data_IF_675327152921
#
_entry.id   IF_675327152921
#
_cell.length_a   1.000
_cell.length_b   1.000
_cell.length_c   1.000
_cell.angle_alpha   90.00
_cell.angle_beta   90.00
_cell.angle_gamma   90.00
#
_symmetry.space_group_name_H-M   'P 1'
#
loop_
_entity.id
_entity.type
_entity.pdbx_description
1 polymer ?
#
# COMPACT_ATOMS: atom_id res chain seq x y z
N UNK A 1 22.99 37.07 67.60
CA UNK A 1 22.53 37.22 65.86
C UNK A 1 23.14 36.49 65.06
N UNK A 2 24.85 36.36 65.13
CA UNK A 2 25.60 35.82 64.03
C UNK A 2 25.16 34.52 64.28
N UNK A 3 24.80 33.45 64.99
CA UNK A 3 24.36 32.17 64.84
C UNK A 3 23.42 31.76 64.23
N UNK A 4 22.27 32.74 64.45
CA UNK A 4 21.26 32.04 63.92
C UNK A 4 20.90 32.42 62.31
N UNK A 5 21.66 33.59 62.11
CA UNK A 5 22.26 33.69 60.52
C UNK A 5 22.72 32.82 59.59
N UNK A 6 24.04 32.27 60.23
CA UNK A 6 24.59 30.88 59.73
C UNK A 6 23.77 29.74 59.75
N UNK A 7 23.16 29.27 60.74
CA UNK A 7 22.04 28.31 60.48
C UNK A 7 20.78 28.39 59.10
N UNK A 8 20.17 29.93 58.95
CA UNK A 8 19.59 30.13 57.88
C UNK A 8 20.18 29.70 56.60
N UNK A 9 21.24 30.03 56.42
CA UNK A 9 22.30 29.70 55.53
C UNK A 9 22.31 28.56 55.26
N UNK A 10 22.41 27.76 56.05
CA UNK A 10 22.85 26.13 56.31
C UNK A 10 21.51 25.52 55.59
N UNK A 11 20.99 25.81 56.11
CA UNK A 11 18.93 25.31 55.70
C UNK A 11 18.71 25.98 54.49
N UNK A 12 19.02 27.16 53.84
CA UNK A 12 18.97 27.42 52.41
C UNK A 12 19.78 27.01 51.22
N UNK A 13 21.05 26.52 51.51
CA UNK A 13 22.05 25.75 51.06
C UNK A 13 21.05 24.20 50.83
N UNK A 14 21.25 23.85 51.91
CA UNK A 14 20.53 22.32 51.73
C UNK A 14 18.94 22.26 51.30
N UNK A 15 18.36 23.20 51.16
CA UNK A 15 16.80 22.99 50.95
C UNK A 15 17.39 23.27 49.26
N UNK A 16 17.91 24.56 48.57
CA UNK A 16 18.62 24.77 47.41
C UNK A 16 19.69 23.49 46.85
N UNK A 17 20.18 22.73 47.07
CA UNK A 17 20.65 21.30 46.62
C UNK A 17 19.76 20.06 47.00
N UNK A 18 18.59 20.27 47.58
CA UNK A 18 17.42 18.97 47.36
C UNK A 18 16.83 19.35 46.28
N UNK A 19 16.29 20.62 45.97
CA UNK A 19 15.71 21.04 44.49
C UNK A 19 16.45 20.76 43.64
N UNK A 20 17.80 21.32 43.63
CA UNK A 20 18.17 21.17 42.59
C UNK A 20 18.35 19.98 41.73
N UNK A 21 18.33 18.61 42.82
CA UNK A 21 19.07 17.08 42.56
C UNK A 21 17.54 16.64 42.35
N UNK A 22 16.37 16.92 42.92
CA UNK A 22 14.96 16.60 42.24
C UNK A 22 14.57 16.94 41.06
N UNK A 23 15.14 18.25 40.76
CA UNK A 23 14.76 18.97 39.37
C UNK A 23 15.83 17.67 38.21
N UNK A 24 16.81 17.66 38.82
CA UNK A 24 18.05 17.45 37.88
C UNK A 24 17.41 15.44 37.57
N UNK A 25 17.00 15.15 38.76
CA UNK A 25 16.82 13.47 38.37
C UNK A 25 15.46 13.76 37.83
N UNK A 26 14.45 14.17 37.78
CA UNK A 26 13.45 14.57 37.10
C UNK A 26 13.60 15.09 35.88
N UNK A 27 14.18 15.99 35.52
CA UNK A 27 14.65 15.80 34.02
C UNK A 27 15.12 14.91 33.47
N UNK A 28 16.09 14.28 34.32
CA UNK A 28 17.12 12.90 33.62
C UNK A 28 16.52 11.81 33.17
N UNK A 29 14.70 11.31 34.31
CA UNK A 29 14.16 10.51 33.88
C UNK A 29 12.92 10.79 32.96
N UNK A 30 12.72 12.01 32.90
CA UNK A 30 11.49 12.67 31.95
C UNK A 30 12.28 12.53 30.59
N UNK A 31 13.42 12.84 30.65
CA UNK A 31 13.90 12.54 29.04
C UNK A 31 14.11 11.68 28.27
N UNK A 32 14.45 10.72 29.44
CA UNK A 32 14.63 9.07 28.81
C UNK A 32 13.52 8.04 28.58
N UNK A 33 12.66 8.78 29.43
CA UNK A 33 11.01 7.87 29.12
C UNK A 33 10.82 8.88 28.12
N UNK A 34 10.35 9.89 27.89
CA UNK A 34 10.28 10.64 26.57
C UNK A 34 10.70 9.81 25.64
N UNK A 35 12.02 9.83 25.37
CA UNK A 35 12.63 9.40 24.45
C UNK A 35 12.41 7.97 24.08
N UNK A 36 12.03 6.61 24.79
CA UNK A 36 12.02 5.47 24.70
C UNK A 36 10.18 5.63 24.42
N UNK A 37 9.35 6.31 24.83
CA UNK A 37 7.59 6.47 24.32
C UNK A 37 7.85 7.12 23.10
N UNK A 38 8.16 7.85 22.42
CA UNK A 38 8.47 8.83 21.15
C UNK A 38 9.25 7.33 19.74
N UNK A 39 10.39 6.35 20.63
CA UNK A 39 10.93 5.88 19.65
C UNK A 39 9.76 4.18 19.68
N UNK A 40 8.93 3.76 20.72
CA UNK A 40 8.00 3.27 20.45
C UNK A 40 7.31 3.27 19.82
N UNK A 41 6.86 4.53 20.07
CA UNK A 41 5.34 5.40 19.03
C UNK A 41 5.64 5.25 17.63
N UNK A 42 6.83 5.67 17.10
CA UNK A 42 7.29 5.80 15.61
C UNK A 42 7.30 4.35 15.35
N UNK A 43 8.11 3.61 15.74
CA UNK A 43 8.24 1.98 15.80
C UNK A 43 6.40 1.29 15.04
N UNK A 44 5.85 1.64 16.35
CA UNK A 44 4.06 1.02 16.22
C UNK A 44 3.66 1.41 15.01
N UNK A 45 3.76 3.08 14.91
CA UNK A 45 3.03 3.73 13.76
C UNK A 45 3.66 3.40 12.38
N UNK A 46 5.27 2.68 11.94
CA UNK A 46 5.98 2.37 11.47
C UNK A 46 5.35 0.73 10.98
N UNK A 47 4.86 0.14 12.17
CA UNK A 47 4.30 -1.34 11.82
C UNK A 47 2.51 -1.52 11.15
N UNK A 48 1.95 -0.31 12.00
CA UNK A 48 0.78 -0.04 11.23
C UNK A 48 0.50 0.46 9.75
N UNK A 49 1.53 1.07 9.31
CA UNK A 49 1.19 1.69 8.24
C UNK A 49 2.18 -0.06 7.23
N UNK A 50 3.02 -0.82 7.34
CA UNK A 50 3.32 -1.87 7.15
C UNK A 50 2.00 -3.20 6.93
N UNK A 51 1.28 -3.08 8.06
CA UNK A 51 0.17 -3.69 7.94
C UNK A 51 -1.02 -3.49 7.50
N UNK A 52 -1.30 -2.24 7.19
CA UNK A 52 -1.99 -1.72 6.77
C UNK A 52 -2.01 -2.14 4.96
N UNK A 53 -0.88 -1.39 4.46
CA UNK A 53 -0.62 -1.70 3.30
C UNK A 53 -0.87 -3.34 3.14
N UNK A 54 0.19 -4.01 3.44
CA UNK A 54 -0.19 -5.40 3.25
C UNK A 54 -1.24 -5.92 3.10
N UNK A 55 -2.46 -5.58 4.23
CA UNK A 55 -3.85 -5.30 4.18
C UNK A 55 -4.54 -5.52 2.73
N UNK A 56 -4.01 -4.31 2.29
CA UNK A 56 -4.28 -3.47 0.81
C UNK A 56 -4.25 -4.59 -0.27
N UNK A 57 -2.56 -5.00 -0.18
CA UNK A 57 -2.17 -5.42 -1.24
C UNK A 57 -3.06 -7.14 -1.15
N UNK A 58 -3.08 -8.04 -0.27
CA UNK A 58 -3.57 -9.22 0.19
C UNK A 58 -5.72 -8.63 -0.07
N UNK A 59 -5.68 -7.50 -0.31
CA UNK A 59 -7.57 -7.15 -0.65
C UNK A 59 -7.57 -7.12 -1.69
N UNK A 60 -6.77 -6.79 -2.82
CA UNK A 60 -6.38 -6.88 -3.80
C UNK A 60 -6.35 -7.70 -4.67
N UNK A 61 -5.23 -8.29 -3.71
CA UNK A 61 -4.91 -10.24 -4.36
C UNK A 61 -6.23 -11.11 -4.15
N UNK A 62 -7.35 -10.77 -3.52
CA UNK A 62 -8.13 -11.65 -3.77
C UNK A 62 -9.10 -11.08 -4.78
N UNK A 63 -9.43 -10.14 -5.00
CA UNK A 63 -10.31 -9.64 -6.05
C UNK A 63 -9.82 -9.50 -7.25
N UNK A 64 -8.45 -9.77 -7.85
CA UNK A 64 -7.60 -10.11 -8.62
C UNK A 64 -7.82 -11.39 -8.86
N UNK A 65 -7.52 -12.65 -8.13
CA UNK A 65 -7.56 -13.75 -8.10
C UNK A 65 -9.20 -14.20 -8.70
N UNK A 66 -10.19 -13.33 -8.24
CA UNK A 66 -11.89 -14.03 -8.49
C UNK A 66 -12.01 -13.36 -9.54
N UNK A 67 -11.23 -12.37 -10.02
CA UNK A 67 -11.63 -12.14 -11.63
C UNK A 67 -10.55 -12.72 -12.81
N UNK A 68 -9.45 -13.35 -11.90
CA UNK A 68 -8.39 -14.13 -13.36
C UNK A 68 -8.53 -15.39 -13.23
N UNK A 69 -9.64 -16.03 -12.41
CA UNK A 69 -10.30 -17.40 -12.07
C UNK A 69 -11.67 -17.39 -12.75
N UNK A 70 -11.92 -16.46 -13.74
CA UNK A 70 -13.21 -16.80 -14.22
C UNK A 70 -13.53 -17.37 -15.87
N UNK A 71 -14.15 -17.92 -16.29
CA UNK A 71 -14.68 -18.53 -17.22
C UNK A 71 -14.77 -17.46 -18.38
N UNK A 72 -15.69 -16.34 -18.06
CA UNK A 72 -16.01 -15.18 -18.99
C UNK A 72 -14.13 -14.45 -19.08
N UNK A 73 -13.59 -14.14 -18.42
CA UNK A 73 -11.97 -13.61 -18.71
C UNK A 73 -11.08 -14.30 -19.25
N UNK A 74 -11.13 -15.98 -19.21
CA UNK A 74 -10.43 -17.15 -19.78
C UNK A 74 -10.78 -16.72 -21.60
N UNK A 75 -12.28 -16.63 -21.83
CA UNK A 75 -12.27 -16.95 -22.79
C UNK A 75 -12.04 -15.57 -23.50
N UNK A 76 -12.44 -14.63 -22.77
CA UNK A 76 -12.17 -12.87 -23.27
C UNK A 76 -10.77 -12.82 -23.97
N UNK A 77 -8.97 -13.41 -22.66
CA UNK A 77 -8.31 -13.23 -23.21
C UNK A 77 -8.31 -13.83 -24.86
N UNK A 78 -8.98 -14.78 -25.36
CA UNK A 78 -8.82 -15.49 -26.65
C UNK A 78 -9.55 -15.10 -27.45
N UNK A 79 -11.30 -14.90 -27.27
CA UNK A 79 -11.82 -14.68 -28.48
C UNK A 79 -12.03 -12.93 -28.47
N UNK A 80 -11.68 -12.30 -27.67
CA UNK A 80 -11.41 -10.66 -27.44
C UNK A 80 -13.25 -10.40 -27.92
N UNK A 81 -14.17 -10.75 -27.08
CA UNK A 81 -15.23 -10.45 -27.33
C UNK A 81 -15.46 -9.26 -26.82
N UNK A 82 -16.38 -8.14 -27.68
CA UNK A 82 -16.92 -6.99 -26.92
C UNK A 82 -17.78 -6.91 -26.30
N UNK A 83 -18.81 -7.91 -25.92
CA UNK A 83 -19.53 -8.07 -24.82
C UNK A 83 -19.26 -8.30 -23.66
N UNK A 84 -17.73 -8.53 -23.32
CA UNK A 84 -17.23 -8.79 -22.06
C UNK A 84 -16.86 -7.22 -21.88
N UNK A 85 -16.57 -6.44 -22.64
CA UNK A 85 -16.05 -5.44 -21.97
C UNK A 85 -17.53 -3.92 -21.74
N UNK A 86 -18.26 -4.46 -22.67
CA UNK A 86 -19.57 -3.82 -22.79
C UNK A 86 -20.21 -4.44 -21.64
N UNK A 87 -20.13 -5.27 -21.25
CA UNK A 87 -20.91 -5.96 -19.47
C UNK A 87 -20.11 -5.96 -18.22
N UNK A 88 -18.65 -5.91 -18.30
CA UNK A 88 -17.77 -5.87 -17.14
C UNK A 88 -16.72 -5.28 -16.66
N UNK A 89 -16.32 -4.86 -18.01
CA UNK A 89 -15.60 -3.78 -18.13
C UNK A 89 -16.25 -2.07 -18.14
N UNK A 90 -17.34 -1.69 -17.48
CA UNK A 90 -17.72 -0.48 -17.28
C UNK A 90 -17.17 0.51 -16.32
N UNK A 91 -17.59 1.51 -16.43
CA UNK A 91 -16.51 2.89 -15.28
C UNK A 91 -17.02 2.21 -13.76
N UNK A 92 -18.63 1.66 -13.46
CA UNK A 92 -19.25 1.34 -12.37
C UNK A 92 -18.00 0.21 -11.62
N UNK A 93 -17.47 -1.05 -12.80
CA UNK A 93 -16.76 -1.96 -11.99
C UNK A 93 -14.86 -0.83 -11.55
N UNK A 94 -14.81 -0.13 -11.75
CA UNK A 94 -13.80 0.45 -11.35
C UNK A 94 -13.97 0.69 -10.17
N UNK A 95 -15.33 2.04 -9.68
CA UNK A 95 -15.75 2.50 -9.05
C UNK A 95 -15.96 1.74 -7.70
N UNK A 96 -16.65 0.71 -8.36
CA UNK A 96 -17.01 -0.56 -7.23
C UNK A 96 -15.99 -1.42 -6.35
N UNK A 97 -15.24 -1.67 -7.67
CA UNK A 97 -14.36 -2.42 -7.19
C UNK A 97 -12.42 -1.88 -6.04
N UNK A 98 -13.04 -0.49 -6.43
CA UNK A 98 -11.49 0.71 -6.47
C UNK A 98 -10.30 0.47 -7.17
N UNK A 99 -10.66 0.00 -8.45
CA UNK A 99 -9.35 -0.28 -9.04
C UNK A 99 -9.26 1.32 -9.89
N UNK A 100 -7.81 1.53 -10.03
CA UNK A 100 -7.16 2.31 -10.59
C UNK A 100 -6.82 2.31 -12.51
N UNK A 101 -6.49 0.29 -12.12
CA UNK A 101 -6.07 -0.08 -13.25
C UNK A 101 -6.64 -1.08 -13.36
N UNK A 102 -7.02 -1.65 -14.78
CA UNK A 102 -7.08 -2.97 -15.00
C UNK A 102 -6.78 -3.27 -16.77
N UNK A 103 -5.72 -4.47 -16.96
CA UNK A 103 -5.11 -4.49 -18.08
C UNK A 103 -5.04 -5.91 -17.77
N UNK A 104 -5.11 -6.75 -19.04
CA UNK A 104 -5.50 -7.94 -19.48
C UNK A 104 -3.96 -8.14 -20.38
N UNK A 105 -3.23 -8.97 -20.27
CA UNK A 105 -2.07 -9.84 -21.34
C UNK A 105 -2.65 -11.04 -21.76
N UNK A 106 -2.28 -11.04 -22.91
CA UNK A 106 -2.17 -13.01 -23.32
C UNK A 106 -1.13 -13.55 -22.70
N UNK A 107 -1.27 -14.85 -23.27
CA UNK A 107 0.22 -15.79 -22.76
C UNK A 107 1.27 -15.30 -23.59
N UNK A 108 1.65 -14.33 -24.56
CA UNK A 108 2.76 -13.98 -25.33
C UNK A 108 2.89 -12.51 -24.48
N UNK A 109 2.40 -12.11 -23.30
CA UNK A 109 2.57 -10.88 -22.72
C UNK A 109 2.07 -9.43 -23.35
N UNK A 110 1.29 -9.67 -24.41
CA UNK A 110 0.93 -8.63 -25.09
C UNK A 110 -0.36 -8.47 -24.68
N UNK A 111 -0.87 -6.79 -24.49
CA UNK A 111 -1.78 -6.07 -23.94
C UNK A 111 -3.24 -6.88 -25.17
N UNK A 112 -4.17 -7.50 -24.30
CA UNK A 112 -5.33 -7.81 -24.83
C UNK A 112 -6.55 -6.44 -24.58
N UNK A 113 -6.23 -6.16 -23.55
CA UNK A 113 -7.20 -5.22 -22.74
C UNK A 113 -6.48 -3.88 -21.60
N UNK A 114 -6.53 -2.48 -21.83
CA UNK A 114 -5.53 -2.44 -20.96
C UNK A 114 -6.57 -0.39 -20.15
N UNK A 115 -7.04 -0.27 -19.35
CA UNK A 115 -7.71 0.85 -18.89
C UNK A 115 -7.05 1.18 -17.77
N UNK A 116 -6.22 2.70 -17.49
CA UNK A 116 -6.62 3.31 -15.96
C UNK A 116 -7.41 4.31 -15.79
N UNK A 117 -8.10 4.08 -14.88
CA UNK A 117 -9.31 4.77 -14.41
C UNK A 117 -9.03 5.87 -14.14
N UNK A 118 -9.60 7.53 -14.39
CA UNK A 118 -9.11 8.93 -14.51
C UNK A 118 -10.43 9.31 -13.49
N UNK A 119 -10.26 9.49 -12.11
CA UNK A 119 -11.11 9.38 -10.95
C UNK A 119 -11.75 11.43 -10.88
N UNK A 120 -11.35 12.38 -12.12
CA UNK A 120 -11.80 13.76 -11.88
C UNK A 120 -12.58 13.32 -12.97
N UNK A 121 -12.77 12.30 -13.89
CA UNK A 121 -13.32 12.73 -15.20
C UNK A 121 -14.27 11.51 -15.39
N UNK A 122 -14.33 10.49 -14.06
CA UNK A 122 -14.87 8.88 -14.12
C UNK A 122 -14.88 8.57 -15.03
N UNK A 123 -14.20 8.10 -15.80
CA UNK A 123 -13.87 7.50 -16.81
C UNK A 123 -12.55 6.48 -17.03
N UNK A 124 -12.74 5.26 -17.91
CA UNK A 124 -11.57 4.33 -18.38
C UNK A 124 -10.74 5.35 -19.21
N UNK A 125 -9.91 5.54 -19.03
CA UNK A 125 -8.75 5.69 -20.48
C UNK A 125 -7.82 4.49 -20.82
N UNK A 126 -7.44 4.73 -22.11
CA UNK A 126 -6.40 4.13 -22.45
C UNK A 126 -5.40 4.23 -21.43
N UNK A 127 -4.33 2.91 -21.13
CA UNK A 127 -3.41 2.57 -20.32
C UNK A 127 -2.05 3.38 -21.36
N UNK A 128 -0.96 4.21 -20.70
CA UNK A 128 0.35 4.83 -21.49
C UNK A 128 0.70 3.98 -21.57
N UNK A 129 1.90 4.17 -23.09
CA UNK A 129 3.02 2.77 -23.21
C UNK A 129 3.95 2.63 -21.90
N UNK A 130 4.42 3.90 -21.64
CA UNK A 130 5.32 4.07 -19.92
C UNK A 130 4.62 3.28 -18.99
N UNK A 131 3.27 3.09 -19.11
CA UNK A 131 2.66 2.16 -17.77
C UNK A 131 2.99 0.82 -17.96
N UNK A 132 2.98 0.67 -19.29
CA UNK A 132 3.16 -1.04 -19.73
C UNK A 132 4.63 -1.15 -19.50
N UNK A 133 5.51 -0.57 -20.11
CA UNK A 133 6.68 -0.91 -19.92
C UNK A 133 7.27 -1.11 -18.06
N UNK A 134 7.07 0.03 -17.41
CA UNK A 134 6.64 -0.43 -16.12
C UNK A 134 6.59 -1.68 -15.59
N UNK A 135 5.70 -1.92 -16.03
CA UNK A 135 4.80 -3.17 -15.73
C UNK A 135 5.55 -4.61 -15.70
N UNK A 136 5.73 -4.73 -17.08
CA UNK A 136 6.53 -5.62 -17.94
C UNK A 136 7.91 -5.61 -16.97
N UNK A 137 9.13 -4.03 -16.76
CA UNK A 137 10.06 -4.52 -16.30
C UNK A 137 9.74 -5.24 -14.93
N UNK A 138 8.59 -5.26 -14.47
CA UNK A 138 8.48 -5.71 -12.80
C UNK A 138 8.02 -6.86 -12.89
N UNK A 139 7.13 -7.63 -13.34
CA UNK A 139 7.03 -8.69 -13.70
C UNK A 139 8.48 -9.45 -14.18
N UNK A 140 9.16 -9.41 -15.17
CA UNK A 140 10.33 -9.90 -15.46
C UNK A 140 11.29 -9.58 -14.36
N UNK A 141 11.23 -8.89 -13.54
CA UNK A 141 11.84 -9.11 -12.06
C UNK A 141 11.45 -9.92 -11.37
N UNK A 142 10.55 -10.29 -11.43
CA UNK A 142 9.80 -11.12 -9.78
C UNK A 142 10.00 -12.43 -10.34
N UNK A 143 10.73 -13.25 -11.92
CA UNK A 143 10.09 -14.41 -12.42
C UNK A 143 8.93 -15.23 -12.21
N UNK A 144 7.36 -14.46 -12.14
CA UNK A 144 6.42 -15.54 -11.34
C UNK A 144 5.42 -14.95 -12.00
N UNK A 145 4.78 -15.93 -11.97
CA UNK A 145 3.20 -15.70 -12.68
C UNK A 145 2.04 -14.55 -11.49
N UNK A 146 2.62 -14.66 -10.27
CA UNK A 146 1.93 -14.57 -9.58
C UNK A 146 2.93 -13.21 -8.95
N UNK A 147 2.19 -11.55 -9.48
CA UNK A 147 2.93 -10.60 -8.23
C UNK A 147 2.01 -9.80 -7.79
N UNK A 148 2.57 -9.65 -6.49
CA UNK A 148 1.68 -8.81 -5.66
C UNK A 148 2.63 -7.76 -4.84
N UNK A 149 2.74 -6.11 -4.60
CA UNK A 149 3.54 -5.50 -4.18
C UNK A 149 2.62 -3.92 -4.47
N UNK A 150 4.15 -3.43 -4.34
CA UNK A 150 4.22 -2.15 -4.73
C UNK A 150 4.66 -1.17 -6.44
N UNK A 151 4.37 -0.56 -6.95
CA UNK A 151 5.32 -0.34 -8.46
C UNK A 151 5.24 1.33 -8.28
N UNK A 152 6.13 1.76 -8.08
CA UNK A 152 6.60 3.72 -8.18
C UNK A 152 6.04 3.89 -9.67
N UNK A 153 5.08 4.64 -9.69
CA UNK A 153 4.62 5.07 -11.11
C UNK A 153 4.94 6.72 -11.12
N UNK A 154 4.77 7.58 -12.45
CA UNK A 154 5.16 9.09 -12.41
C UNK A 154 4.07 9.57 -11.74
N UNK A 155 3.05 8.98 -10.89
CA UNK A 155 1.61 9.74 -10.66
C UNK A 155 1.67 9.25 -9.35
N UNK A 156 2.76 8.22 -9.00
CA UNK A 156 2.44 7.97 -7.61
C UNK A 156 3.16 6.26 -7.28
N UNK A 157 2.97 5.64 -5.93
CA UNK A 157 3.06 4.34 -5.76
C UNK A 157 1.96 3.78 -6.09
N UNK A 158 1.99 2.61 -6.89
CA UNK A 158 0.33 1.78 -6.73
C UNK A 158 0.93 0.41 -6.29
N UNK A 159 -0.20 0.05 -5.73
CA UNK A 159 -0.30 -1.71 -5.30
C UNK A 159 -0.80 -2.38 -6.78
N UNK A 160 -0.41 -3.00 -6.44
CA UNK A 160 -0.12 -3.81 -8.06
C UNK A 160 -0.41 -5.40 -7.76
N UNK A 161 -1.73 -6.07 -8.47
CA UNK A 161 -1.61 -7.62 -8.25
C UNK A 161 -1.30 -8.19 -9.53
N UNK A 162 -0.97 -8.88 -10.20
CA UNK A 162 -1.01 -9.92 -11.53
C UNK A 162 -1.05 -11.45 -10.93
N UNK A 163 -2.02 -11.85 -11.73
CA UNK A 163 -2.74 -13.45 -11.51
C UNK A 163 -2.94 -14.04 -12.53
N UNK A 164 -2.58 -15.09 -12.92
CA UNK A 164 -2.33 -15.99 -14.43
C UNK A 164 -4.52 -16.28 -14.57
N UNK A 165 -4.34 -15.87 -15.21
CA UNK A 165 -6.06 -16.20 -16.24
C UNK A 165 -6.27 -17.50 -16.81
N UNK A 166 -7.11 -18.28 -15.51
CA UNK A 166 -7.27 -19.59 -15.50
C UNK A 166 -9.07 -19.54 -15.81
N UNK A 167 -9.21 -21.32 -15.88
CA UNK A 167 -10.75 -21.11 -15.98
C UNK A 167 -11.12 -21.31 -14.37
N UNK A 168 -12.62 -21.24 -14.12
CA UNK A 168 -13.13 -20.95 -12.77
C UNK A 168 -12.56 -22.17 -11.62
N UNK A 169 -12.24 -23.15 -12.53
CA UNK A 169 -11.78 -24.89 -12.14
C UNK A 169 -10.44 -24.65 -11.07
N UNK A 170 -9.64 -23.42 -11.71
CA UNK A 170 -8.16 -23.05 -11.15
C UNK A 170 -7.70 -24.46 -11.65
N UNK A 171 -7.93 -24.75 -12.96
CA UNK A 171 -7.26 -25.89 -13.84
C UNK A 171 -6.88 -25.48 -15.59
N UNK A 172 -5.82 -26.02 -15.63
CA UNK A 172 -5.35 -25.64 -16.98
C UNK A 172 -4.36 -25.05 -17.46
N UNK A 173 -4.00 -24.94 -18.86
CA UNK A 173 -2.83 -23.94 -19.06
C UNK A 173 -3.40 -22.19 -18.50
N UNK A 174 -2.75 -21.37 -18.25
CA UNK A 174 -2.53 -20.16 -18.12
C UNK A 174 -2.96 -19.95 -19.59
N UNK A 175 -3.78 -18.76 -19.62
CA UNK A 175 -4.29 -18.34 -20.97
C UNK A 175 -3.58 -16.34 -20.94
N UNK A 176 -2.65 -16.05 -20.02
CA UNK A 176 -2.66 -14.52 -19.60
C UNK A 176 -1.89 -14.40 -18.35
N UNK A 177 -2.63 -13.05 -18.41
CA UNK A 177 -2.12 -12.30 -17.30
C UNK A 177 -3.37 -11.17 -16.62
N UNK A 178 -4.04 -11.52 -15.67
CA UNK A 178 -4.79 -10.47 -14.99
C UNK A 178 -4.15 -9.43 -14.24
N UNK A 179 -3.89 -8.36 -14.45
CA UNK A 179 -3.18 -7.00 -13.76
C UNK A 179 -4.09 -6.12 -13.08
N UNK A 180 -4.24 -5.78 -11.95
CA UNK A 180 -5.05 -4.51 -11.26
C UNK A 180 -3.73 -3.86 -10.50
N UNK A 181 -4.45 -2.38 -10.32
CA UNK A 181 -3.77 -1.53 -9.78
C UNK A 181 -4.32 -0.46 -9.13
N UNK A 182 -4.33 -0.44 -7.60
CA UNK A 182 -4.55 0.68 -6.76
C UNK A 182 -3.84 1.81 -6.39
N UNK A 183 -3.80 3.10 -6.70
CA UNK A 183 -2.97 3.72 -6.11
C UNK A 183 -2.86 3.94 -4.96
N UNK A 184 -1.58 4.15 -4.13
CA UNK A 184 -1.76 4.67 -2.67
C UNK A 184 -1.90 6.34 -2.45
N UNK A 185 -2.84 6.65 -2.11
CA UNK A 185 -3.37 7.79 -1.91
C UNK A 185 -3.43 8.20 -0.80
N UNK A 186 -4.45 9.61 -0.21
CA UNK A 186 -4.75 10.00 1.18
C UNK A 186 -6.55 9.29 1.29
N UNK A 187 -6.83 8.49 0.85
CA UNK A 187 -8.00 7.68 0.60
C UNK A 187 -7.87 6.37 0.47
N UNK A 188 -6.76 5.85 0.77
CA UNK A 188 -6.45 4.68 1.20
C UNK A 188 -6.97 4.34 2.44
N UNK A 189 -8.10 3.15 2.01
CA UNK A 189 -8.78 2.92 3.38
C UNK A 189 -8.11 1.68 4.11
#
# INVERSE_FOLDING_TARGET
MKLLTHVVLVMILVASALIGGVFFASDYLLIQNLKNTEYNAVTESCNLVNHTIQREIDTLGVTGRDWAMWDDTYFFVQNRDQAYIDSNLVNETYINAGLDCFLILNSTGMPVYGRIFDHENQTAVQIPESFLTRIEESLAAQRSDTVEGIIVFPEGPMIVVAEPVLRSTGEGPSVGTLIMGRYIDDDLR
#
